data_IF_208327289856
#
_entry.id   IF_208327289856
#
_cell.length_a   1.000
_cell.length_b   1.000
_cell.length_c   1.000
_cell.angle_alpha   90.00
_cell.angle_beta   90.00
_cell.angle_gamma   90.00
#
_symmetry.space_group_name_H-M   'P 1'
#
loop_
_entity.id
_entity.type
_entity.pdbx_description
1 polymer ?
#
# COMPACT_ATOMS: atom_id res chain seq x y z
N UNK A 1 -17.14 -12.23 3.52
CA UNK A 1 -15.68 -11.70 3.21
C UNK A 1 -15.05 -10.43 4.11
N UNK A 2 -14.17 -10.50 5.34
CA UNK A 2 -13.84 -9.19 6.19
C UNK A 2 -13.64 -8.05 5.46
N UNK A 3 -12.75 -8.45 4.44
CA UNK A 3 -12.31 -7.38 3.54
C UNK A 3 -13.16 -6.54 3.04
N UNK A 4 -14.43 -6.99 2.93
CA UNK A 4 -16.02 -6.01 2.13
C UNK A 4 -16.58 -5.43 3.31
N UNK A 5 -16.24 -6.01 4.81
CA UNK A 5 -17.03 -5.08 6.01
C UNK A 5 -15.91 -4.19 6.78
N UNK A 6 -14.22 -4.16 6.21
CA UNK A 6 -13.53 -3.36 6.48
C UNK A 6 -12.24 -3.16 6.19
N UNK A 7 -11.63 -3.95 5.60
CA UNK A 7 -10.25 -4.00 4.69
C UNK A 7 -10.23 -3.56 3.52
N UNK A 8 -9.70 -2.54 3.56
CA UNK A 8 -9.74 -1.44 2.55
C UNK A 8 -8.67 -1.40 1.99
N UNK A 9 -7.84 -1.42 0.61
CA UNK A 9 -6.67 -1.44 0.27
C UNK A 9 -6.48 0.11 -0.34
N UNK A 10 -5.20 0.46 -0.56
CA UNK A 10 -5.26 1.59 -0.85
C UNK A 10 -4.19 1.20 -2.05
N UNK A 11 -3.98 1.33 -3.18
CA UNK A 11 -2.73 0.97 -3.87
C UNK A 11 -2.04 2.38 -4.93
N UNK A 12 -0.74 2.22 -4.45
CA UNK A 12 0.14 3.24 -4.73
C UNK A 12 0.75 2.74 -5.69
N UNK A 13 1.07 3.42 -6.44
CA UNK A 13 1.28 2.84 -8.33
C UNK A 13 1.02 1.72 -8.95
N UNK A 14 -0.53 1.52 -9.23
CA UNK A 14 -1.39 0.60 -9.50
C UNK A 14 -0.81 0.28 -11.41
N UNK A 15 -0.32 0.96 -12.06
CA UNK A 15 -0.01 0.68 -13.29
C UNK A 15 1.20 -0.42 -13.38
N UNK A 16 1.87 -0.79 -12.14
CA UNK A 16 2.83 -1.56 -12.21
C UNK A 16 4.45 -1.30 -12.81
N UNK A 17 4.57 0.01 -12.52
CA UNK A 17 5.65 0.60 -12.86
C UNK A 17 6.49 -0.12 -11.52
N UNK A 18 8.16 0.16 -11.88
CA UNK A 18 9.30 -0.40 -11.27
C UNK A 18 10.11 1.05 -10.39
N UNK A 19 10.40 1.30 -9.80
CA UNK A 19 11.27 2.31 -8.86
C UNK A 19 11.13 2.31 -7.54
N UNK A 20 11.35 3.89 -7.39
CA UNK A 20 10.98 4.16 -5.34
C UNK A 20 9.70 4.70 -5.43
N UNK A 21 9.25 4.18 -4.43
CA UNK A 21 7.95 5.13 -4.14
C UNK A 21 7.77 5.72 -3.13
N UNK A 22 7.67 7.02 -2.74
CA UNK A 22 7.79 7.32 -1.56
C UNK A 22 5.68 7.95 -2.13
N UNK A 23 5.41 7.99 -0.57
CA UNK A 23 3.83 8.32 -0.52
C UNK A 23 3.70 8.80 0.59
N UNK A 24 2.66 9.35 0.88
CA UNK A 24 2.34 10.35 2.52
C UNK A 24 0.90 10.23 2.09
N UNK A 25 0.05 9.83 3.14
CA UNK A 25 -1.44 9.98 2.99
C UNK A 25 -2.02 10.14 4.34
N UNK A 26 -2.78 11.38 4.38
CA UNK A 26 -3.69 10.97 5.47
C UNK A 26 -4.84 10.13 5.56
N UNK A 27 -5.01 8.98 5.83
CA UNK A 27 -5.44 7.41 5.94
C UNK A 27 -6.88 7.69 5.89
N UNK A 28 -7.58 9.06 7.15
CA UNK A 28 -8.84 9.23 7.55
C UNK A 28 -9.55 9.54 6.10
N UNK A 29 -8.90 10.78 5.63
CA UNK A 29 -9.47 11.70 4.72
C UNK A 29 -9.74 11.27 3.13
N UNK A 30 -8.35 10.27 2.87
CA UNK A 30 -8.62 9.38 1.60
C UNK A 30 -9.16 8.24 1.36
N UNK A 31 -9.50 7.84 3.13
CA UNK A 31 -10.70 6.26 3.14
C UNK A 31 -11.84 7.29 2.50
N UNK A 32 -12.31 8.24 3.63
CA UNK A 32 -14.04 8.83 3.15
C UNK A 32 -13.36 9.65 1.75
N UNK A 33 -12.73 9.92 0.99
CA UNK A 33 -13.41 10.16 -0.27
C UNK A 33 -13.00 9.20 -1.18
N UNK A 34 -12.28 8.76 -0.97
CA UNK A 34 -12.57 7.19 -1.94
C UNK A 34 -13.70 5.91 -1.58
N UNK A 35 -14.20 5.90 -0.40
CA UNK A 35 -15.46 4.84 0.23
C UNK A 35 -16.74 5.51 0.51
N UNK A 36 -17.16 7.10 0.85
CA UNK A 36 -17.79 7.46 0.67
C UNK A 36 -17.85 7.59 1.79
N UNK A 37 -17.40 7.06 2.95
CA UNK A 37 -17.39 6.91 4.82
C UNK A 37 -16.76 7.13 5.60
N UNK A 38 -16.86 7.36 6.65
CA UNK A 38 -15.85 7.37 7.92
C UNK A 38 -14.88 6.12 8.18
N UNK A 39 -13.30 5.93 8.15
CA UNK A 39 -13.12 4.72 8.60
C UNK A 39 -13.92 4.11 9.61
N UNK A 40 -13.91 3.02 9.68
CA UNK A 40 -13.81 2.39 11.35
C UNK A 40 -12.38 2.45 12.13
N UNK A 41 -11.95 2.32 13.36
CA UNK A 41 -11.04 2.84 14.19
C UNK A 41 -9.50 1.60 13.30
N UNK A 42 -9.03 2.02 13.09
CA UNK A 42 -7.40 1.65 12.71
C UNK A 42 -6.52 0.59 13.51
N UNK A 43 -6.71 -0.60 13.83
CA UNK A 43 -6.53 -1.43 14.52
C UNK A 43 -5.10 -1.48 14.21
N UNK A 44 -4.09 -1.33 12.78
CA UNK A 44 -3.68 -2.04 12.51
C UNK A 44 -3.14 -1.51 10.84
N UNK A 45 -1.99 -1.70 10.30
CA UNK A 45 -1.82 -1.46 8.65
C UNK A 45 -0.57 -3.35 7.96
N UNK A 46 -1.68 -3.43 7.14
CA UNK A 46 -0.87 -4.24 6.13
C UNK A 46 -0.14 -3.71 4.85
N UNK A 47 1.19 -4.02 4.61
CA UNK A 47 2.07 -3.25 3.42
C UNK A 47 2.36 -4.85 2.66
N UNK A 48 1.36 -4.73 1.73
CA UNK A 48 2.33 -5.72 0.33
C UNK A 48 3.02 -4.66 -0.47
N UNK A 49 3.70 -5.30 -1.16
CA UNK A 49 4.89 -4.89 -2.18
C UNK A 49 4.91 -5.74 -3.64
N UNK A 50 4.36 -5.67 -4.29
CA UNK A 50 4.25 -6.30 -5.79
C UNK A 50 5.47 -6.24 -6.75
N UNK A 51 6.25 -7.36 -6.65
CA UNK A 51 7.63 -7.42 -7.21
C UNK A 51 7.78 -7.97 -8.82
N UNK A 52 5.99 -8.58 -9.17
CA UNK A 52 5.95 -9.30 -10.55
C UNK A 52 6.62 -8.76 -11.66
N UNK A 53 7.00 -7.56 -12.06
CA UNK A 53 6.90 -6.79 -12.85
C UNK A 53 8.59 -6.75 -12.85
N UNK A 54 9.37 -7.09 -12.02
CA UNK A 54 11.01 -6.90 -12.03
C UNK A 54 11.42 -7.47 -12.65
N UNK A 55 12.66 -7.19 -13.36
CA UNK A 55 13.43 -7.99 -14.25
C UNK A 55 14.68 -9.06 -13.03
N UNK A 56 14.79 -10.15 -13.24
CA UNK A 56 16.46 -10.92 -12.86
C UNK A 56 17.40 -9.92 -13.23
N UNK A 57 18.15 -10.13 -11.72
CA UNK A 57 19.72 -9.20 -11.71
C UNK A 57 20.36 -10.26 -11.07
N UNK A 58 21.39 -11.01 -12.15
CA UNK A 58 22.18 -11.81 -11.27
C UNK A 58 21.85 -13.30 -10.99
N UNK A 59 20.99 -13.76 -11.50
CA UNK A 59 20.15 -15.14 -11.44
C UNK A 59 19.29 -15.10 -9.98
N UNK A 60 18.74 -13.67 -9.37
CA UNK A 60 17.87 -13.61 -8.58
C UNK A 60 16.60 -12.77 -9.41
N UNK A 61 15.01 -13.18 -8.84
CA UNK A 61 14.19 -12.58 -9.00
C UNK A 61 13.29 -11.94 -8.32
N UNK A 62 12.63 -10.75 -8.45
CA UNK A 62 12.08 -10.27 -7.44
C UNK A 62 12.81 -9.62 -5.98
N UNK A 63 13.21 -8.22 -5.99
CA UNK A 63 13.57 -7.74 -4.94
C UNK A 63 12.83 -6.16 -4.45
N UNK A 64 11.35 -6.45 -3.79
CA UNK A 64 11.07 -5.12 -3.06
C UNK A 64 11.31 -4.81 -1.50
N UNK A 65 11.64 -4.18 -0.84
CA UNK A 65 11.77 -3.97 0.59
C UNK A 65 11.23 -2.49 0.72
N UNK A 66 10.97 -2.36 2.19
CA UNK A 66 10.67 -0.86 2.77
C UNK A 66 11.62 -0.33 3.66
N UNK A 67 11.71 0.35 2.71
CA UNK A 67 13.07 1.38 3.41
C UNK A 67 12.17 2.23 4.64
N UNK A 68 11.67 2.57 5.19
CA UNK A 68 11.25 3.59 5.91
C UNK A 68 9.60 3.22 6.07
N UNK A 69 8.96 3.12 7.32
CA UNK A 69 7.54 3.95 7.31
C UNK A 69 7.61 4.40 8.58
N UNK A 70 6.62 5.97 8.54
CA UNK A 70 6.45 6.61 9.39
C UNK A 70 4.94 6.64 9.97
N UNK A 71 4.47 6.53 10.96
CA UNK A 71 3.19 7.02 11.47
C UNK A 71 2.97 8.62 12.42
N UNK A 72 2.64 9.14 11.20
CA UNK A 72 3.02 10.82 12.07
C UNK A 72 1.49 10.76 12.58
N UNK A 73 1.42 11.71 14.09
CA UNK A 73 0.26 11.91 14.87
C UNK A 73 -0.89 12.79 13.97
#
# INVERSE_FOLDING_TARGET
>A
NYWQKGGRYFCISCNGNVGEFISEMDIPNTFKDQFGFDPPPITGIAIDADATNTSSKNGRHSKAYIKKIELLP
#
